data_IF_151955045606
#
_entry.id   IF_151955045606
#
_cell.length_a   1.000
_cell.length_b   1.000
_cell.length_c   1.000
_cell.angle_alpha   90.00
_cell.angle_beta   90.00
_cell.angle_gamma   90.00
#
_symmetry.space_group_name_H-M   'P 1'
#
loop_
_entity.id
_entity.type
_entity.pdbx_description
1 polymer ?
#
# COMPACT_ATOMS: atom_id res chain seq x y z
N UNK A 1 -17.00 32.73 -4.66
CA UNK A 1 -17.54 32.34 -2.93
C UNK A 1 -18.31 31.21 -3.17
N UNK A 2 -17.76 30.18 -2.93
CA UNK A 2 -18.41 28.73 -1.71
C UNK A 2 -17.62 27.66 -1.54
N UNK A 3 -16.43 28.09 -1.22
CA UNK A 3 -15.54 27.17 -0.69
C UNK A 3 -15.91 26.77 0.57
N UNK A 4 -16.32 25.34 0.81
CA UNK A 4 -16.91 25.22 2.10
C UNK A 4 -16.57 23.33 2.18
N UNK A 5 -15.68 23.34 3.21
CA UNK A 5 -15.02 23.01 4.55
C UNK A 5 -15.61 21.13 4.07
N UNK A 6 -15.16 20.41 3.21
CA UNK A 6 -15.94 18.79 3.34
C UNK A 6 -14.15 17.92 3.59
N UNK A 7 -13.00 18.29 2.86
CA UNK A 7 -12.33 17.49 2.19
C UNK A 7 -11.37 16.53 3.60
N UNK A 8 -11.43 17.16 5.06
CA UNK A 8 -10.15 17.32 6.21
C UNK A 8 -11.14 15.81 7.06
N UNK A 9 -12.39 15.74 7.04
CA UNK A 9 -12.93 14.85 8.16
C UNK A 9 -12.54 13.29 7.39
N UNK A 10 -13.20 13.45 6.26
CA UNK A 10 -13.00 12.33 5.23
C UNK A 10 -11.54 11.68 5.42
N UNK A 11 -10.28 12.23 5.00
CA UNK A 11 -8.99 12.17 5.08
C UNK A 11 -8.67 11.49 6.26
N UNK A 12 -9.27 12.07 6.93
CA UNK A 12 -8.55 11.40 8.58
C UNK A 12 -9.84 9.95 9.03
N UNK A 13 -11.01 9.56 8.67
CA UNK A 13 -11.16 8.09 8.88
C UNK A 13 -10.53 7.71 7.33
N UNK A 14 -10.53 7.73 6.18
CA UNK A 14 -9.29 6.72 5.79
C UNK A 14 -8.17 6.42 5.84
N UNK A 15 -7.80 7.33 6.91
CA UNK A 15 -6.32 6.72 7.56
C UNK A 15 -6.65 5.87 7.92
N UNK A 16 -7.49 5.39 9.34
CA UNK A 16 -8.06 4.86 10.17
C UNK A 16 -8.74 3.26 9.49
N UNK A 17 -9.54 3.63 8.04
CA UNK A 17 -10.01 2.58 7.26
C UNK A 17 -8.53 1.24 7.25
N UNK A 18 -7.31 2.36 6.86
CA UNK A 18 -7.05 1.69 5.35
C UNK A 18 -5.58 1.27 6.35
N UNK A 19 -5.67 1.06 8.42
CA UNK A 19 -5.10 0.29 8.84
C UNK A 19 -5.58 -1.39 8.82
N UNK A 20 -6.98 -1.16 8.79
CA UNK A 20 -8.03 -2.55 8.26
C UNK A 20 -7.84 -3.44 6.97
N UNK A 21 -6.54 -4.08 6.56
CA UNK A 21 -6.64 -4.15 5.37
C UNK A 21 -7.54 -5.33 4.83
N UNK A 22 -8.47 -5.43 3.77
CA UNK A 22 -8.73 -6.61 2.33
C UNK A 22 -10.26 -6.91 2.89
N UNK A 23 -10.71 -6.80 1.46
CA UNK A 23 -11.76 -7.55 1.22
C UNK A 23 -13.13 -7.92 2.03
N UNK A 24 -14.13 -7.65 2.10
CA UNK A 24 -15.41 -8.15 2.67
C UNK A 24 -16.48 -7.67 2.06
N UNK A 25 -17.25 -8.72 1.43
CA UNK A 25 -18.59 -8.64 0.72
C UNK A 25 -19.67 -8.45 1.80
N UNK A 26 -21.31 -8.32 1.28
CA UNK A 26 -22.01 -8.05 1.98
C UNK A 26 -22.88 -9.31 2.89
N UNK A 27 -22.19 -10.25 2.51
CA UNK A 27 -22.75 -11.54 3.90
C UNK A 27 -22.32 -11.72 4.53
N UNK A 28 -21.26 -10.89 5.52
CA UNK A 28 -19.71 -11.18 6.24
C UNK A 28 -20.19 -10.36 7.52
N UNK A 29 -20.85 -10.21 7.56
CA UNK A 29 -21.05 -9.25 8.84
C UNK A 29 -21.33 -10.07 10.14
N UNK A 30 -20.69 -11.39 10.26
CA UNK A 30 -20.30 -12.29 11.18
C UNK A 30 -18.63 -12.04 11.45
N UNK A 31 -17.91 -11.66 10.50
CA UNK A 31 -16.97 -11.83 10.35
C UNK A 31 -15.82 -9.80 10.74
N UNK A 32 -16.10 -9.74 12.09
CA UNK A 32 -15.08 -9.02 13.22
C UNK A 32 -14.33 -10.24 13.87
N UNK A 33 -14.46 -11.96 13.45
CA UNK A 33 -13.95 -12.78 13.57
C UNK A 33 -13.17 -13.59 12.79
N UNK A 34 -12.25 -12.97 12.06
CA UNK A 34 -11.44 -13.23 10.99
C UNK A 34 -9.74 -14.02 11.76
N UNK A 35 -9.11 -15.26 11.08
CA UNK A 35 -7.84 -15.40 11.67
C UNK A 35 -7.10 -14.60 11.07
N UNK A 36 -6.83 -13.99 9.99
CA UNK A 36 -5.98 -12.95 9.59
C UNK A 36 -5.62 -11.87 9.95
N UNK A 37 -6.98 -11.14 10.94
CA UNK A 37 -6.91 -9.88 11.75
C UNK A 37 -6.23 -10.22 12.69
N UNK A 38 -6.09 -11.30 13.19
CA UNK A 38 -5.22 -12.13 14.62
C UNK A 38 -3.55 -12.22 14.19
N UNK A 39 -3.52 -12.68 12.76
CA UNK A 39 -1.84 -12.66 12.50
C UNK A 39 -1.67 -11.05 12.81
N UNK A 40 -1.61 -10.28 11.79
CA UNK A 40 -1.52 -9.06 11.89
C UNK A 40 -1.40 -8.13 13.22
N UNK A 41 -2.45 -8.10 13.56
CA UNK A 41 -2.33 -8.25 15.21
C UNK A 41 -1.51 -8.17 16.01
N UNK A 42 -1.01 -9.94 16.05
CA UNK A 42 -0.19 -10.43 16.54
C UNK A 42 1.29 -10.04 16.41
N UNK A 43 1.74 -9.75 14.80
CA UNK A 43 3.22 -9.36 14.06
C UNK A 43 3.71 -7.96 14.73
N UNK A 44 2.44 -7.00 14.83
CA UNK A 44 2.28 -5.74 15.04
C UNK A 44 2.47 -5.36 16.42
N UNK A 45 1.77 -6.06 17.60
CA UNK A 45 2.42 -6.21 18.69
C UNK A 45 3.68 -6.70 19.00
N UNK A 46 3.88 -8.06 18.33
CA UNK A 46 5.60 -8.02 18.80
C UNK A 46 6.85 -7.17 18.37
N UNK A 47 6.19 -6.50 16.86
CA UNK A 47 7.30 -5.30 16.26
C UNK A 47 7.17 -4.29 17.51
N UNK A 48 5.91 -3.62 17.82
CA UNK A 48 6.02 -2.70 18.95
C UNK A 48 6.76 -2.73 19.97
N UNK A 49 6.14 -4.18 20.71
CA UNK A 49 6.66 -4.13 21.85
C UNK A 49 8.23 -4.11 22.12
N UNK A 50 8.84 -5.02 20.85
CA UNK A 50 10.29 -5.10 20.72
C UNK A 50 11.12 -3.87 20.17
N UNK A 51 10.08 -3.43 19.49
CA UNK A 51 10.91 -1.69 19.26
C UNK A 51 11.02 -0.79 20.14
N UNK A 52 9.71 -0.81 21.10
CA UNK A 52 9.93 -0.22 23.07
C UNK A 52 11.27 -0.63 23.50
N UNK A 53 11.42 -1.94 23.49
CA UNK A 53 12.85 -2.40 24.38
C UNK A 53 13.93 -1.97 24.14
N UNK A 54 14.39 -2.26 22.54
CA UNK A 54 15.35 -1.81 21.63
C UNK A 54 15.49 -0.17 21.92
N UNK A 55 14.80 0.35 21.68
CA UNK A 55 14.45 2.06 21.83
C UNK A 55 15.46 2.46 23.05
N UNK A 56 14.28 2.11 24.10
CA UNK A 56 14.44 1.98 25.49
C UNK A 56 16.15 1.61 25.96
N UNK A 57 16.81 0.64 25.16
CA UNK A 57 18.21 0.44 25.52
C UNK A 57 18.98 0.99 24.63
N UNK A 58 19.02 1.54 23.62
CA UNK A 58 19.54 2.75 22.44
C UNK A 58 19.65 3.28 23.23
N UNK A 59 18.92 4.46 23.96
CA UNK A 59 18.78 5.85 24.23
C UNK A 59 18.89 6.02 25.45
N UNK A 60 19.11 5.02 26.08
CA UNK A 60 19.23 4.65 28.17
C UNK A 60 18.13 5.17 28.44
N UNK A 61 16.71 5.13 28.50
CA UNK A 61 15.53 5.70 28.48
C UNK A 61 14.79 5.00 29.48
N UNK A 62 13.81 4.88 30.21
CA UNK A 62 12.90 4.24 30.86
C UNK A 62 11.72 4.09 29.86
N UNK A 63 10.95 2.41 29.66
CA UNK A 63 10.11 2.00 29.21
C UNK A 63 9.05 3.31 28.93
N UNK A 64 8.58 3.89 30.15
CA UNK A 64 7.46 4.51 29.94
C UNK A 64 7.61 5.55 29.51
N UNK A 65 9.12 6.48 29.34
CA UNK A 65 9.58 7.80 28.87
C UNK A 65 9.37 7.44 27.03
N UNK A 66 9.81 5.94 26.83
CA UNK A 66 10.19 5.66 25.43
C UNK A 66 8.75 5.46 24.94
N UNK A 67 7.61 5.21 25.61
CA UNK A 67 6.23 4.72 25.04
C UNK A 67 6.01 6.40 24.59
N UNK A 68 6.27 7.36 25.21
CA UNK A 68 5.44 8.46 25.46
C UNK A 68 6.07 9.22 24.01
N UNK A 69 7.48 8.98 24.51
CA UNK A 69 8.08 9.99 22.96
C UNK A 69 7.61 9.40 21.46
N UNK A 70 8.00 7.92 21.49
CA UNK A 70 7.16 7.11 20.13
C UNK A 70 5.80 7.68 19.66
N UNK A 71 5.04 7.93 21.02
CA UNK A 71 3.63 8.64 20.02
C UNK A 71 3.76 9.84 19.70
N UNK A 72 5.28 10.72 20.59
CA UNK A 72 5.07 12.18 19.98
C UNK A 72 5.72 12.11 18.49
N UNK A 73 6.58 11.06 17.88
CA UNK A 73 6.82 11.18 16.96
C UNK A 73 5.78 10.53 15.57
N UNK A 74 4.93 10.14 16.06
CA UNK A 74 3.46 10.20 14.37
C UNK A 74 3.36 11.18 14.64
N UNK A 75 2.98 11.25 12.82
CA UNK A 75 2.37 12.90 11.99
C UNK A 75 1.17 13.04 12.55
N UNK A 76 1.48 14.33 12.65
CA UNK A 76 0.26 15.82 13.08
C UNK A 76 -0.25 15.52 11.66
N UNK A 77 -1.41 15.12 11.48
CA UNK A 77 -2.69 15.48 10.49
C UNK A 77 -4.10 16.20 10.97
N UNK A 78 -4.37 17.09 10.11
CA UNK A 78 -5.58 17.70 10.77
C UNK A 78 -5.22 18.71 11.31
N UNK A 79 -6.69 19.19 12.09
CA UNK A 79 -6.79 20.63 12.77
C UNK A 79 -5.70 20.88 13.70
N UNK A 80 -5.10 22.26 13.65
CA UNK A 80 -3.66 22.29 14.63
C UNK A 80 -4.50 22.04 16.14
N UNK A 81 -3.54 21.63 16.46
CA UNK A 81 -3.96 21.22 17.93
C UNK A 81 -3.97 19.44 18.67
N UNK A 82 -4.28 18.51 17.46
CA UNK A 82 -4.73 17.47 17.70
C UNK A 82 -4.34 15.90 16.55
N UNK A 83 -3.44 15.73 16.57
CA UNK A 83 -3.39 14.00 15.99
C UNK A 83 -4.14 12.96 16.04
N UNK A 84 -5.11 12.55 15.32
CA UNK A 84 -5.73 11.10 15.81
C UNK A 84 -4.71 10.00 16.09
N UNK A 85 -3.69 9.65 15.41
CA UNK A 85 -2.52 8.76 15.31
C UNK A 85 -2.00 8.97 16.81
N UNK A 86 -1.34 10.06 17.58
CA UNK A 86 -0.83 10.28 18.59
C UNK A 86 -1.63 10.17 19.62
N UNK A 87 -3.35 10.58 19.64
CA UNK A 87 -4.15 10.16 20.21
C UNK A 87 -4.54 9.08 20.63
N UNK A 88 -4.97 8.24 19.58
CA UNK A 88 -4.65 6.51 19.41
C UNK A 88 -3.55 5.71 20.76
N UNK A 89 -2.62 6.40 19.96
CA UNK A 89 -0.99 6.10 20.88
C UNK A 89 -0.95 6.22 22.08
N UNK A 90 -1.28 7.69 22.49
CA UNK A 90 -1.69 7.88 24.07
C UNK A 90 -2.46 6.77 24.68
N UNK A 91 -3.64 6.41 23.99
CA UNK A 91 -4.96 5.72 24.65
C UNK A 91 -4.12 4.31 24.45
N UNK A 92 -3.35 3.69 23.91
CA UNK A 92 -2.86 2.54 23.84
C UNK A 92 -1.84 2.43 24.84
N UNK A 93 -1.32 3.54 25.39
CA UNK A 93 -0.42 3.44 26.18
C UNK A 93 -0.69 3.39 27.87
N UNK A 94 -2.16 4.13 27.81
CA UNK A 94 -2.85 4.31 29.28
C UNK A 94 -3.44 2.52 29.19
N UNK A 95 -3.52 2.06 28.58
CA UNK A 95 -4.87 0.76 28.42
C UNK A 95 -3.25 -0.26 28.25
N UNK A 96 -2.63 -0.26 27.90
CA UNK A 96 -1.16 -1.27 27.79
C UNK A 96 -0.07 -1.01 28.70
N UNK A 97 0.19 0.50 28.42
CA UNK A 97 1.37 0.35 29.27
C UNK A 97 1.96 0.03 30.47
N UNK A 98 1.35 0.22 31.37
CA UNK A 98 1.41 -0.14 32.91
C UNK A 98 1.95 -1.90 32.92
N UNK A 99 1.05 -2.72 32.15
CA UNK A 99 1.53 -3.65 31.83
C UNK A 99 2.73 -4.15 31.21
N UNK A 100 2.99 -3.27 29.84
CA UNK A 100 4.53 -3.62 28.83
C UNK A 100 5.15 -3.23 30.04
N UNK A 101 5.50 -2.15 30.88
CA UNK A 101 6.73 -1.81 31.38
C UNK A 101 7.02 -2.87 32.83
N UNK A 102 5.82 -3.12 33.14
CA UNK A 102 6.24 -4.19 33.94
C UNK A 102 6.88 -5.10 33.24
N UNK A 103 7.06 -6.17 32.57
CA UNK A 103 6.76 -7.00 31.79
C UNK A 103 8.57 -7.24 30.98
N UNK A 104 8.12 -6.19 30.35
CA UNK A 104 9.72 -5.66 30.03
C UNK A 104 10.59 -5.29 30.81
N UNK A 105 10.48 -4.85 32.01
CA UNK A 105 11.28 -4.51 33.22
C UNK A 105 11.83 -5.92 34.09
N UNK A 106 10.63 -7.22 33.72
CA UNK A 106 11.10 -8.08 34.52
C UNK A 106 11.74 -9.13 33.02
N UNK A 107 12.26 -8.14 32.18
CA UNK A 107 13.10 -9.46 30.85
C UNK A 107 12.26 -10.36 29.98
N UNK A 108 10.91 -9.75 30.14
CA UNK A 108 10.15 -10.66 29.76
C UNK A 108 9.73 -10.23 27.79
N UNK A 109 10.24 -11.25 27.17
CA UNK A 109 10.08 -10.75 25.87
C UNK A 109 9.03 -10.57 25.26
N UNK A 110 9.16 -10.00 23.71
CA UNK A 110 7.94 -9.50 23.34
C UNK A 110 6.97 -11.12 22.96
N UNK A 111 6.84 -11.68 22.65
CA UNK A 111 6.46 -13.10 22.32
C UNK A 111 5.48 -13.07 23.65
N UNK A 112 5.86 -13.59 24.48
CA UNK A 112 5.67 -13.65 26.01
C UNK A 112 4.52 -12.71 26.16
N UNK A 113 4.91 -11.28 26.02
CA UNK A 113 4.00 -9.97 26.37
C UNK A 113 2.83 -10.18 25.46
N UNK A 114 2.80 -10.27 24.20
CA UNK A 114 1.52 -10.16 23.69
C UNK A 114 0.99 -11.12 23.61
N UNK A 115 1.22 -12.71 23.49
CA UNK A 115 0.53 -13.85 23.91
C UNK A 115 -0.59 -13.96 25.68
N UNK A 116 0.75 -12.93 26.08
CA UNK A 116 -0.44 -12.88 27.53
C UNK A 116 -1.13 -11.88 27.56
N UNK A 117 -1.13 -10.51 26.83
CA UNK A 117 -2.04 -9.75 26.87
C UNK A 117 -3.20 -10.15 25.36
N UNK A 118 -3.15 -11.44 25.65
CA UNK A 118 -4.47 -12.35 24.46
C UNK A 118 -4.25 -11.64 22.68
N UNK A 119 -3.20 -10.27 22.45
CA UNK A 119 -2.86 -10.14 21.15
C UNK A 119 -2.60 -11.38 20.03
N UNK A 120 -1.79 -11.79 20.77
CA UNK A 120 -1.22 -13.38 19.93
C UNK A 120 -1.94 -14.81 20.86
N UNK A 121 -2.87 -14.97 19.97
CA UNK A 121 -3.34 -16.62 20.65
C UNK A 121 -2.72 -17.33 19.66
N UNK A 122 -2.52 -18.72 20.99
CA UNK A 122 -1.87 -20.12 20.29
C UNK A 122 -3.25 -20.95 19.88
N UNK A 123 -3.18 -21.06 18.42
CA UNK A 123 -4.10 -22.00 18.09
C UNK A 123 -4.00 -23.60 18.48
N UNK A 124 -5.03 -24.15 19.00
CA UNK A 124 -5.54 -25.51 19.35
C UNK A 124 -4.67 -26.55 18.41
N UNK A 125 -3.84 -27.14 18.98
CA UNK A 125 -3.06 -28.56 18.55
C UNK A 125 -1.67 -27.77 17.54
N UNK A 126 -1.10 -26.32 17.72
CA UNK A 126 0.00 -26.15 17.04
C UNK A 126 0.93 -25.33 18.43
N UNK A 127 2.04 -25.11 18.10
CA UNK A 127 3.24 -24.65 18.56
C UNK A 127 2.96 -23.06 18.80
N UNK A 128 3.24 -22.36 19.50
CA UNK A 128 3.24 -21.20 20.08
C UNK A 128 4.07 -20.33 19.05
N UNK A 129 3.56 -19.54 18.53
CA UNK A 129 4.87 -18.67 17.28
C UNK A 129 5.58 -18.08 18.31
N UNK A 130 6.76 -18.02 17.80
CA UNK A 130 7.80 -17.29 18.60
C UNK A 130 8.91 -16.54 17.58
N UNK A 131 9.23 -14.75 17.76
CA UNK A 131 9.91 -14.51 16.81
C UNK A 131 11.63 -14.78 18.16
N UNK A 132 11.93 -14.43 19.19
CA UNK A 132 12.57 -14.66 19.98
C UNK A 132 13.12 -16.06 20.36
N UNK A 133 14.25 -16.71 20.74
CA UNK A 133 14.41 -18.02 21.58
C UNK A 133 13.35 -18.11 23.27
N UNK A 134 12.52 -19.13 22.60
CA UNK A 134 11.54 -19.47 23.60
C UNK A 134 12.18 -19.48 24.93
N UNK A 135 11.40 -19.24 25.65
CA UNK A 135 11.81 -19.00 27.61
C UNK A 135 12.02 -20.45 28.10
N UNK A 136 12.89 -20.68 28.67
CA UNK A 136 13.85 -22.01 29.43
C UNK A 136 12.86 -22.47 30.01
N UNK A 137 11.98 -21.92 30.93
CA UNK A 137 10.88 -22.62 31.53
C UNK A 137 9.66 -23.13 30.84
N UNK A 138 9.26 -22.68 29.09
CA UNK A 138 8.31 -22.79 28.24
C UNK A 138 6.95 -22.02 28.48
N UNK A 139 6.74 -21.65 27.54
CA UNK A 139 5.77 -20.42 27.13
C UNK A 139 4.64 -20.41 28.66
N UNK A 140 4.04 -21.90 28.60
CA UNK A 140 2.84 -21.87 29.26
C UNK A 140 3.52 -21.07 30.60
N UNK A 141 4.65 -21.48 31.11
CA UNK A 141 5.01 -21.02 32.47
C UNK A 141 5.67 -19.67 32.53
N UNK A 142 6.10 -19.42 31.51
CA UNK A 142 6.35 -18.04 31.73
C UNK A 142 5.18 -16.88 31.42
N UNK A 143 4.07 -17.61 30.42
CA UNK A 143 2.77 -16.74 30.35
C UNK A 143 1.85 -16.62 31.76
N UNK A 144 1.78 -17.65 32.70
CA UNK A 144 1.10 -17.95 34.23
C UNK A 144 2.23 -16.85 34.89
N UNK A 145 3.46 -16.93 34.94
CA UNK A 145 4.42 -16.12 35.69
C UNK A 145 3.88 -14.72 35.44
N UNK A 146 3.87 -14.01 34.20
CA UNK A 146 3.53 -13.05 33.79
C UNK A 146 1.90 -12.76 34.55
N UNK A 147 1.09 -13.59 34.52
CA UNK A 147 -0.33 -13.16 35.45
C UNK A 147 -0.43 -13.21 36.87
N UNK A 148 0.30 -13.59 36.96
CA UNK A 148 1.04 -13.65 38.68
C UNK A 148 1.47 -12.31 39.49
N UNK A 149 2.33 -11.80 38.58
CA UNK A 149 2.57 -10.16 38.50
C UNK A 149 1.59 -9.25 38.35
N UNK A 150 0.82 -9.81 37.68
CA UNK A 150 -0.80 -8.54 38.27
C UNK A 150 -1.75 -9.15 38.93
N UNK A 151 -1.73 -8.66 40.28
CA UNK A 151 -3.31 -9.20 41.31
C UNK A 151 -4.31 -8.67 41.06
N UNK A 152 -5.15 -9.74 41.02
CA UNK A 152 -6.28 -9.56 40.61
C UNK A 152 -7.72 -8.74 41.34
N UNK A 153 -7.33 -6.99 41.13
CA UNK A 153 -7.37 -6.18 41.02
C UNK A 153 -8.01 -5.49 39.96
N UNK A 154 -7.48 -5.45 38.86
CA UNK A 154 -7.50 -4.35 37.64
C UNK A 154 -7.89 -5.37 36.34
N UNK A 155 -8.77 -6.45 36.73
CA UNK A 155 -9.65 -7.13 35.42
C UNK A 155 -10.76 -6.63 34.62
N UNK A 156 -10.91 -5.29 34.76
CA UNK A 156 -12.08 -4.40 34.13
C UNK A 156 -12.26 -3.96 32.70
N UNK A 157 -10.88 -3.88 31.81
CA UNK A 157 -10.92 -3.59 30.62
C UNK A 157 -10.28 -4.45 29.84
N UNK A 158 -10.92 -5.66 29.30
CA UNK A 158 -10.06 -6.37 28.19
C UNK A 158 -11.88 -6.90 27.73
N UNK A 159 -12.05 -5.98 26.95
CA UNK A 159 -13.53 -6.12 25.69
C UNK A 159 -13.23 -5.58 24.49
N UNK A 160 -12.74 -6.28 23.36
CA UNK A 160 -12.77 -5.43 21.69
C UNK A 160 -12.05 -3.98 21.68
N UNK A 161 -10.59 -4.02 21.10
CA UNK A 161 -10.62 -2.68 19.76
C UNK A 161 -11.44 -3.41 18.94
N UNK A 162 -12.89 -3.70 18.56
CA UNK A 162 -13.60 -4.00 16.89
C UNK A 162 -14.41 -2.35 17.08
N UNK A 163 -13.63 -1.70 17.69
CA UNK A 163 -14.86 -0.36 17.45
C UNK A 163 -15.21 0.92 16.91
N UNK A 164 -13.98 0.86 15.42
CA UNK A 164 -14.25 2.34 14.97
C UNK A 164 -15.26 1.50 13.55
N UNK A 165 -15.49 0.21 13.07
CA UNK A 165 -16.15 0.22 11.77
C UNK A 165 -17.33 -0.28 12.36
N UNK A 166 -18.04 -0.17 13.53
CA UNK A 166 -19.32 -0.43 14.38
C UNK A 166 -20.35 0.58 14.45
N UNK A 167 -19.72 1.49 14.49
CA UNK A 167 -20.59 3.05 14.27
C UNK A 167 -21.39 3.19 13.35
N UNK A 168 -22.42 3.50 13.54
CA UNK A 168 -23.84 3.63 12.42
C UNK A 168 -22.93 4.80 11.51
N UNK A 169 -22.45 5.78 11.83
CA UNK A 169 -22.09 7.26 10.83
C UNK A 169 -20.88 6.58 10.10
N UNK A 170 -20.30 5.76 10.77
CA UNK A 170 -18.99 5.12 9.92
C UNK A 170 -19.20 4.52 9.00
N UNK A 171 -20.18 3.16 9.36
CA UNK A 171 -20.51 1.95 8.19
C UNK A 171 -20.89 2.39 7.27
N UNK A 172 -21.32 3.45 6.66
CA UNK A 172 -21.63 3.58 5.11
C UNK A 172 -20.58 4.29 4.43
N UNK A 173 -19.82 4.77 5.21
CA UNK A 173 -17.84 5.21 4.74
C UNK A 173 -17.04 4.33 4.64
N UNK A 174 -16.94 3.30 5.25
CA UNK A 174 -16.34 1.86 5.00
C UNK A 174 -17.17 1.23 4.02
N UNK A 175 -18.28 1.30 3.40
CA UNK A 175 -18.94 0.69 3.01
C UNK A 175 -18.44 1.50 1.23
N UNK A 176 -18.04 2.32 0.96
CA UNK A 176 -17.89 3.08 -0.03
C UNK A 176 -16.24 3.40 -0.16
N UNK A 177 -15.77 3.11 0.63
CA UNK A 177 -14.35 2.89 0.76
C UNK A 177 -13.95 1.52 0.59
N UNK A 178 -14.39 0.49 0.88
CA UNK A 178 -14.31 -0.75 0.24
C UNK A 178 -14.81 -1.37 -1.20
N UNK A 179 -15.25 -0.21 -1.91
CA UNK A 179 -15.58 -0.53 -3.22
C UNK A 179 -14.50 0.10 -3.86
N UNK A 180 -13.82 1.37 -3.71
CA UNK A 180 -12.57 2.43 -4.32
C UNK A 180 -11.74 1.36 -4.59
N UNK A 181 -11.28 1.00 -2.66
CA UNK A 181 -9.71 0.19 -2.71
C UNK A 181 -10.38 -1.40 -3.71
N UNK A 182 -11.12 -1.93 -3.61
CA UNK A 182 -11.25 -3.18 -4.51
C UNK A 182 -11.51 -2.75 -5.76
N UNK A 183 -11.63 -2.03 -6.70
CA UNK A 183 -11.44 -1.80 -7.97
C UNK A 183 -10.21 -0.66 -8.21
N UNK A 184 -9.34 -0.24 -7.57
CA UNK A 184 -7.96 0.15 -7.95
C UNK A 184 -8.38 1.55 -8.90
N UNK A 185 -9.62 1.91 -8.51
CA UNK A 185 -9.85 3.78 -9.17
C UNK A 185 -9.34 4.91 -8.32
N UNK A 186 -8.98 5.71 -8.39
CA UNK A 186 -8.17 6.58 -8.19
C UNK A 186 -9.41 7.47 -6.73
N UNK A 187 -9.32 7.46 -5.65
CA UNK A 187 -10.44 8.18 -4.53
C UNK A 187 -10.68 9.45 -5.32
N UNK A 188 -10.23 10.30 -5.56
CA UNK A 188 -10.54 12.09 -5.88
C UNK A 188 -10.47 11.67 -7.24
N UNK A 189 -11.50 11.62 -7.92
CA UNK A 189 -11.77 11.28 -9.77
C UNK A 189 -13.09 12.13 -9.61
N UNK A 190 -13.30 13.00 -10.34
CA UNK A 190 -14.59 13.62 -10.20
C UNK A 190 -15.49 13.71 -11.09
N UNK A 191 -14.80 13.34 -12.73
CA UNK A 191 -15.33 13.62 -14.00
C UNK A 191 -15.16 11.45 -14.14
N UNK A 192 -14.83 10.58 -13.51
CA UNK A 192 -14.62 9.25 -13.87
C UNK A 192 -13.98 8.75 -14.50
N UNK A 193 -13.05 9.52 -15.42
CA UNK A 193 -12.04 9.00 -16.10
C UNK A 193 -10.63 7.74 -15.59
N UNK A 194 -10.11 7.85 -14.63
CA UNK A 194 -9.46 6.93 -13.38
C UNK A 194 -8.32 7.45 -13.33
N UNK A 195 -7.70 9.00 -13.59
CA UNK A 195 -6.82 9.58 -13.49
C UNK A 195 -7.40 10.87 -12.42
N UNK A 196 -5.79 11.15 -11.56
CA UNK A 196 -6.83 11.95 -10.47
C UNK A 196 -5.59 13.17 -10.27
N UNK A 197 -6.24 14.47 -9.51
CA UNK A 197 -5.20 15.44 -9.65
C UNK A 197 -4.76 14.95 -7.86
N UNK A 198 -5.06 14.47 -7.29
CA UNK A 198 -4.54 13.72 -6.20
C UNK A 198 -3.45 12.49 -6.19
N UNK A 199 -2.16 12.90 -5.49
CA UNK A 199 -1.25 11.84 -5.22
C UNK A 199 -1.58 10.43 -4.89
N UNK A 200 -2.09 10.08 -3.90
CA UNK A 200 -1.74 8.74 -3.53
C UNK A 200 -3.56 8.42 -3.34
N UNK A 201 -3.84 7.06 -2.28
CA UNK A 201 -5.31 6.58 -2.80
C UNK A 201 -5.33 6.48 -4.24
N UNK A 202 -4.55 5.49 -5.02
CA UNK A 202 -5.05 5.15 -6.59
C UNK A 202 -4.67 6.39 -7.25
N UNK A 203 -4.38 7.22 -6.78
CA UNK A 203 -4.12 8.85 -7.73
C UNK A 203 -2.92 9.12 -8.59
N UNK A 204 -2.31 10.32 -8.76
CA UNK A 204 -1.21 10.33 -9.61
C UNK A 204 0.49 9.67 -9.29
N UNK A 205 0.28 9.30 -8.29
CA UNK A 205 1.46 8.00 -8.10
C UNK A 205 1.21 7.02 -8.73
N UNK A 206 0.19 6.75 -8.83
CA UNK A 206 -0.32 5.64 -10.04
C UNK A 206 -0.26 5.25 -11.44
N UNK A 207 -0.91 6.99 -11.67
CA UNK A 207 -1.29 7.43 -13.19
C UNK A 207 -0.72 8.65 -13.49
N UNK A 208 -0.46 8.65 -14.84
CA UNK A 208 -0.56 10.54 -15.33
C UNK A 208 -1.01 11.24 -14.29
N UNK A 209 -0.63 12.32 -14.00
CA UNK A 209 -1.72 13.19 -13.27
C UNK A 209 -2.74 14.00 -14.08
N UNK A 210 -3.97 13.87 -13.93
CA UNK A 210 -4.86 14.62 -14.66
C UNK A 210 -5.14 16.12 -14.82
N UNK A 211 -5.02 16.82 -16.00
CA UNK A 211 -5.15 18.45 -16.41
C UNK A 211 -6.08 19.12 -15.83
N UNK A 212 -7.14 18.42 -16.06
CA UNK A 212 -8.21 18.74 -15.45
C UNK A 212 -10.02 17.82 -15.33
N UNK A 213 -9.90 17.53 -13.92
CA UNK A 213 -10.62 16.28 -13.01
C UNK A 213 -12.07 16.89 -13.22
N UNK A 214 -12.29 17.99 -13.94
CA UNK A 214 -13.85 17.95 -14.72
C UNK A 214 -14.54 17.92 -15.97
N UNK A 215 -13.36 17.23 -16.62
CA UNK A 215 -13.68 16.88 -18.16
C UNK A 215 -12.87 15.43 -18.67
N UNK A 216 -13.60 14.21 -18.30
CA UNK A 216 -12.94 13.16 -18.50
C UNK A 216 -13.10 12.84 -20.03
N UNK A 217 -13.21 13.90 -20.94
CA UNK A 217 -12.16 13.74 -22.34
C UNK A 217 -11.01 14.22 -21.83
N UNK A 218 -10.45 14.88 -20.87
CA UNK A 218 -9.15 15.52 -21.07
C UNK A 218 -8.53 14.69 -20.28
N UNK A 219 -7.27 13.78 -20.73
CA UNK A 219 -6.73 12.41 -19.72
C UNK A 219 -5.23 12.10 -20.26
N UNK A 220 -4.03 11.64 -19.43
CA UNK A 220 -3.18 11.38 -19.94
C UNK A 220 -2.90 10.17 -21.24
N UNK A 221 -2.71 10.35 -22.67
CA UNK A 221 -2.19 8.95 -23.09
C UNK A 221 -3.35 9.15 -24.19
N UNK A 222 -4.23 10.13 -24.51
CA UNK A 222 -5.90 10.12 -25.38
C UNK A 222 -4.76 10.60 -26.88
N UNK A 223 -5.46 10.72 -27.66
CA UNK A 223 -5.29 11.58 -29.08
C UNK A 223 -5.34 12.72 -29.00
N UNK A 224 -4.61 13.79 -28.80
CA UNK A 224 -5.26 15.09 -29.01
C UNK A 224 -6.37 15.55 -29.92
N UNK A 225 -7.35 16.11 -29.29
CA UNK A 225 -8.41 16.78 -29.29
C UNK A 225 -8.17 17.95 -30.57
N UNK A 226 -8.53 18.24 -32.00
CA UNK A 226 -8.15 19.10 -32.97
C UNK A 226 -6.96 19.34 -32.94
N UNK A 227 -5.38 18.79 -32.65
CA UNK A 227 -4.10 19.28 -32.07
C UNK A 227 -3.79 19.63 -31.19
N UNK A 228 -4.92 19.80 -30.26
CA UNK A 228 -4.54 20.59 -28.85
C UNK A 228 -4.23 22.10 -28.91
N UNK A 229 -5.19 22.64 -30.02
CA UNK A 229 -4.89 23.75 -30.66
C UNK A 229 -5.23 25.05 -29.76
N UNK A 230 -6.23 24.97 -28.13
CA UNK A 230 -7.03 25.60 -27.54
C UNK A 230 -6.98 25.05 -26.18
N UNK A 231 -6.77 23.40 -25.76
CA UNK A 231 -6.79 23.08 -24.87
C UNK A 231 -5.78 21.53 -25.05
N UNK A 232 -4.84 21.11 -23.94
CA UNK A 232 -3.91 20.20 -23.93
C UNK A 232 -4.94 18.92 -23.45
N UNK A 233 -5.71 18.18 -24.38
CA UNK A 233 -6.51 17.04 -24.31
C UNK A 233 -6.21 15.66 -23.73
N UNK A 234 -4.79 15.91 -23.68
CA UNK A 234 -3.65 14.53 -23.23
C UNK A 234 -2.74 15.17 -22.22
N UNK A 235 -3.16 16.21 -21.21
CA UNK A 235 -2.41 16.49 -20.40
C UNK A 235 -0.77 16.11 -20.44
N UNK A 236 -0.10 15.87 -21.71
CA UNK A 236 1.27 16.18 -21.83
C UNK A 236 1.82 17.40 -22.21
N UNK A 237 1.27 18.58 -21.77
CA UNK A 237 1.69 19.83 -21.66
C UNK A 237 2.01 20.52 -22.95
N UNK A 238 1.85 20.02 -24.13
CA UNK A 238 1.86 20.39 -25.31
C UNK A 238 0.25 20.76 -25.75
N UNK A 239 0.26 22.12 -25.99
CA UNK A 239 -1.24 22.91 -26.26
C UNK A 239 -0.88 23.88 -27.15
N UNK A 240 -1.61 24.64 -28.13
CA UNK A 240 -1.58 26.12 -28.54
C UNK A 240 -0.94 26.02 -29.99
N UNK A 241 -1.01 26.99 -30.51
CA UNK A 241 -0.72 27.33 -32.02
C UNK A 241 0.63 28.26 -32.26
N UNK A 242 1.97 27.76 -33.16
CA UNK A 242 3.12 28.54 -33.64
C UNK A 242 2.44 29.65 -34.05
N UNK A 243 2.92 30.86 -33.75
CA UNK A 243 1.89 32.12 -34.40
C UNK A 243 3.04 32.28 -35.50
N UNK A 244 3.73 31.81 -35.48
CA UNK A 244 4.85 31.64 -37.19
C UNK A 244 4.24 31.03 -38.24
N UNK A 245 3.33 29.98 -37.91
CA UNK A 245 3.34 29.68 -39.54
C UNK A 245 1.52 29.19 -38.99
N UNK A 246 1.28 29.21 -38.03
CA UNK A 246 -0.33 28.90 -37.72
C UNK A 246 -0.57 27.38 -37.24
N UNK A 247 0.44 26.17 -37.39
CA UNK A 247 0.47 24.98 -36.71
C UNK A 247 0.06 25.17 -35.39
N UNK A 248 -0.37 23.65 -35.31
CA UNK A 248 -0.58 23.38 -33.63
C UNK A 248 0.52 22.80 -33.15
N UNK A 249 1.35 22.96 -32.35
CA UNK A 249 2.19 22.33 -31.65
C UNK A 249 1.98 20.63 -31.12
N UNK A 250 0.99 20.90 -31.16
CA UNK A 250 1.20 18.88 -30.92
C UNK A 250 1.08 18.45 -32.01
N UNK A 251 0.63 19.00 -33.10
CA UNK A 251 0.83 18.49 -35.03
C UNK A 251 2.31 18.98 -35.24
N UNK A 252 2.60 19.67 -35.04
CA UNK A 252 4.48 19.84 -35.11
C UNK A 252 4.97 19.27 -34.54
N UNK A 253 5.28 18.89 -33.76
CA UNK A 253 6.08 18.12 -32.42
C UNK A 253 5.53 16.81 -32.23
N UNK A 254 4.67 16.17 -32.46
CA UNK A 254 4.22 14.67 -32.06
C UNK A 254 3.09 14.22 -33.48
N UNK A 255 3.03 14.51 -34.34
CA UNK A 255 2.15 14.06 -35.40
C UNK A 255 3.34 12.74 -36.14
N UNK A 256 3.46 11.73 -36.43
CA UNK A 256 4.12 10.88 -37.36
C UNK A 256 5.21 10.22 -36.38
N UNK A 257 4.88 11.16 -35.09
CA UNK A 257 5.50 10.44 -33.94
C UNK A 257 5.05 9.12 -33.57
N UNK A 258 5.91 8.21 -33.00
CA UNK A 258 5.36 6.69 -32.53
C UNK A 258 4.89 6.85 -30.94
N UNK A 259 3.83 8.08 -30.65
CA UNK A 259 4.16 7.84 -28.99
C UNK A 259 2.84 6.89 -28.52
N UNK A 260 3.25 6.15 -27.52
CA UNK A 260 3.00 4.94 -26.90
C UNK A 260 2.80 5.37 -25.21
N UNK A 261 1.84 5.24 -24.76
CA UNK A 261 1.60 4.86 -23.18
C UNK A 261 2.33 3.46 -22.45
N UNK A 262 3.08 3.67 -21.25
CA UNK A 262 3.52 2.84 -20.72
C UNK A 262 2.74 2.07 -19.46
N UNK A 263 2.10 0.76 -19.35
CA UNK A 263 0.88 0.05 -18.46
C UNK A 263 1.81 -1.23 -18.02
N UNK A 264 1.93 -0.81 -16.17
CA UNK A 264 2.27 -1.78 -15.46
C UNK A 264 1.27 -2.51 -14.78
N UNK A 265 1.28 -4.17 -15.57
CA UNK A 265 0.14 -5.12 -14.95
C UNK A 265 0.52 -5.98 -13.86
N UNK A 266 1.02 -5.37 -12.80
CA UNK A 266 1.69 -6.19 -11.52
C UNK A 266 1.52 -6.92 -10.35
N UNK A 267 1.99 -7.03 -9.77
CA UNK A 267 1.74 -7.19 -8.22
C UNK A 267 3.03 -6.34 -7.20
N UNK A 268 2.90 -6.67 -5.89
CA UNK A 268 3.87 -5.84 -4.76
C UNK A 268 5.43 -5.32 -5.49
N UNK A 269 6.10 -6.36 -6.23
CA UNK A 269 6.97 -5.59 -6.76
C UNK A 269 7.13 -4.88 -8.00
N UNK A 270 5.89 -4.88 -8.96
CA UNK A 270 5.43 -4.16 -9.73
C UNK A 270 5.22 -2.38 -8.90
N UNK A 271 4.81 -2.67 -7.61
CA UNK A 271 3.96 -1.63 -7.37
C UNK A 271 4.82 -0.39 -6.22
N UNK A 272 6.50 -1.69 -5.86
CA UNK A 272 7.40 -1.13 -5.11
C UNK A 272 7.09 -1.11 -4.16
N UNK A 273 6.51 -2.52 -3.52
CA UNK A 273 6.52 -2.49 -2.36
C UNK A 273 7.33 -2.45 -0.57
N UNK A 274 7.29 -1.46 0.10
CA UNK A 274 8.30 -1.20 0.77
C UNK A 274 8.11 -0.55 2.14
N UNK A 275 8.69 -1.29 2.74
CA UNK A 275 8.43 -0.77 4.40
C UNK A 275 10.07 -0.27 4.67
N UNK A 276 10.00 1.31 5.42
CA UNK A 276 11.31 1.49 5.49
C UNK A 276 11.88 1.10 6.57
N UNK A 277 13.13 0.75 6.50
CA UNK A 277 13.61 -0.08 7.93
C UNK A 277 13.79 0.84 8.71
N UNK A 278 13.76 2.67 9.14
CA UNK A 278 14.02 3.62 9.55
C UNK A 278 12.83 3.20 10.55
N UNK A 279 11.35 2.72 10.00
CA UNK A 279 10.24 2.94 11.19
C UNK A 279 10.44 1.42 12.32
N UNK A 280 11.00 0.41 11.97
CA UNK A 280 11.30 -0.63 12.75
C UNK A 280 13.02 -0.93 13.70
N UNK A 281 13.59 0.26 13.16
CA UNK A 281 15.18 -0.18 13.48
C UNK A 281 15.47 0.63 14.75
N UNK A 282 15.51 0.64 15.73
CA UNK A 282 15.62 1.25 17.10
C UNK A 282 16.87 2.52 16.93
N UNK A 283 17.69 2.40 16.84
CA UNK A 283 18.76 2.81 16.51
C UNK A 283 18.71 3.77 15.83
N UNK A 284 18.06 4.41 14.96
CA UNK A 284 17.70 5.02 13.49
C UNK A 284 16.66 5.49 13.67
N UNK A 285 15.68 5.58 14.62
CA UNK A 285 14.33 6.42 14.92
C UNK A 285 14.82 7.77 15.64
N UNK A 286 13.51 8.95 15.34
CA UNK A 286 13.87 9.94 15.39
C UNK A 286 12.51 10.69 15.23
N UNK A 287 11.99 12.11 15.37
CA UNK A 287 10.87 12.79 15.10
C UNK A 287 10.61 12.70 13.41
N UNK A 288 11.43 12.70 13.55
CA UNK A 288 11.21 12.70 11.77
C UNK A 288 10.63 11.34 10.64
N UNK A 289 10.92 10.35 11.68
CA UNK A 289 11.14 8.58 10.83
C UNK A 289 9.18 8.67 10.51
N UNK A 290 8.47 9.02 11.20
CA UNK A 290 6.95 8.35 10.82
C UNK A 290 6.43 9.94 9.99
N UNK A 291 7.35 10.77 9.74
CA UNK A 291 6.76 11.70 8.96
C UNK A 291 5.47 11.20 7.21
N UNK A 292 6.41 10.24 6.47
CA UNK A 292 6.13 9.77 5.27
C UNK A 292 4.96 8.72 6.42
N UNK A 293 4.45 7.81 6.99
CA UNK A 293 3.57 6.90 7.42
C UNK A 293 2.34 7.00 7.08
N UNK A 294 1.67 7.94 6.41
CA UNK A 294 0.41 8.53 6.17
C UNK A 294 0.65 7.98 4.56
N UNK A 295 1.16 8.64 4.02
CA UNK A 295 1.92 8.81 2.37
C UNK A 295 1.83 7.46 2.12
N UNK A 296 2.41 6.38 3.01
CA UNK A 296 2.73 4.97 2.21
C UNK A 296 1.51 4.22 2.89
N UNK A 297 0.89 4.40 3.88
CA UNK A 297 -0.37 3.66 4.30
C UNK A 297 -1.23 3.62 3.44
N UNK A 298 -1.64 5.02 2.84
CA UNK A 298 -2.50 5.59 1.95
C UNK A 298 -2.17 4.90 0.21
N UNK A 299 -0.87 4.16 0.07
CA UNK A 299 -0.28 4.08 -1.13
C UNK A 299 -0.28 2.32 -0.48
N UNK A 300 -1.22 1.59 0.21
CA UNK A 300 -0.80 0.17 0.30
C UNK A 300 0.27 -0.19 0.37
N UNK A 301 0.99 0.51 0.87
CA UNK A 301 2.56 -0.05 1.32
C UNK A 301 3.83 0.55 0.02
N UNK A 302 3.06 0.48 -1.10
CA UNK A 302 3.84 0.63 -2.27
C UNK A 302 3.92 2.09 -2.95
N UNK A 303 5.16 1.80 -3.64
CA UNK A 303 5.72 3.58 -4.24
C UNK A 303 6.37 3.24 -5.78
N UNK A 304 4.89 3.17 -6.61
CA UNK A 304 4.80 3.30 -7.68
C UNK A 304 5.61 4.36 -8.69
N UNK A 305 5.16 5.40 -7.88
CA UNK A 305 6.14 6.48 -8.46
C UNK A 305 7.51 6.82 -7.81
N UNK A 306 8.17 5.42 -7.80
CA UNK A 306 9.94 5.42 -7.36
C UNK A 306 9.94 3.53 -8.08
N UNK A 307 9.16 3.12 -9.06
CA UNK A 307 8.78 1.75 -9.63
C UNK A 307 9.52 2.07 -10.69
N UNK A 308 10.49 0.49 -10.89
CA UNK A 308 11.41 0.43 -12.06
C UNK A 308 10.04 0.47 -13.45
N UNK A 309 8.72 0.19 -13.66
CA UNK A 309 8.34 0.67 -14.92
C UNK A 309 7.55 2.13 -14.84
N UNK A 310 7.13 2.37 -14.09
CA UNK A 310 6.17 3.55 -13.74
C UNK A 310 6.76 4.68 -13.10
N UNK A 311 7.72 4.41 -12.22
CA UNK A 311 8.87 6.00 -11.77
C UNK A 311 8.81 6.89 -12.31
N UNK A 312 8.92 8.16 -11.69
CA UNK A 312 8.65 9.29 -12.58
C UNK A 312 9.40 10.38 -11.29
N UNK A 313 9.61 10.35 -9.89
CA UNK A 313 10.20 10.77 -9.54
C UNK A 313 11.50 10.13 -8.65
N UNK A 314 12.79 10.78 -8.42
CA UNK A 314 13.70 10.48 -7.96
C UNK A 314 13.76 9.99 -6.57
N UNK A 315 14.22 8.42 -6.62
CA UNK A 315 14.14 7.81 -5.05
C UNK A 315 15.20 8.44 -4.20
N UNK A 316 15.28 8.29 -2.99
CA UNK A 316 16.35 8.86 -1.90
C UNK A 316 16.54 7.51 -1.41
N UNK A 317 16.13 6.13 -1.96
CA UNK A 317 16.37 4.74 -1.03
C UNK A 317 17.51 4.00 -2.62
N UNK A 318 17.52 4.64 -3.71
CA UNK A 318 18.28 3.78 -4.73
C UNK A 318 19.01 4.52 -5.76
N UNK A 319 18.84 5.81 -5.34
CA UNK A 319 19.31 6.94 -6.25
C UNK A 319 18.44 7.38 -7.23
N UNK A 320 19.18 7.88 -8.31
CA UNK A 320 18.44 8.14 -10.00
C UNK A 320 17.23 7.30 -10.27
N UNK A 321 16.20 7.27 -10.44
CA UNK A 321 15.13 6.42 -10.83
C UNK A 321 15.20 6.20 -12.30
N UNK A 322 15.88 5.36 -13.12
CA UNK A 322 15.68 5.24 -14.35
C UNK A 322 14.43 4.47 -14.82
N UNK A 323 13.01 4.71 -14.80
CA UNK A 323 12.18 3.64 -15.25
C UNK A 323 11.98 3.80 -16.82
N UNK A 324 11.32 2.48 -16.68
CA UNK A 324 10.53 2.59 -18.52
C UNK A 324 10.08 3.76 -19.22
N UNK A 325 9.30 4.27 -17.86
CA UNK A 325 8.00 5.28 -18.37
C UNK A 325 9.49 6.15 -18.67
N UNK A 326 10.46 7.06 -17.74
CA UNK A 326 11.35 7.97 -17.67
C UNK A 326 11.93 7.73 -19.14
N UNK A 327 12.39 6.58 -19.65
CA UNK A 327 12.75 6.32 -21.14
C UNK A 327 12.38 6.90 -21.89
N UNK A 328 10.78 5.93 -21.93
CA UNK A 328 9.62 6.32 -23.57
C UNK A 328 9.65 7.83 -22.96
N UNK A 329 9.22 8.81 -22.26
CA UNK A 329 9.44 10.24 -21.98
C UNK A 329 10.40 11.07 -23.26
N UNK A 330 11.80 10.12 -22.32
CA UNK A 330 13.28 10.94 -22.86
C UNK A 330 13.05 10.30 -24.16
N UNK A 331 12.98 9.13 -25.49
CA UNK A 331 12.90 8.78 -26.47
C UNK A 331 12.11 9.75 -27.07
N UNK A 332 10.62 9.91 -26.64
CA UNK A 332 10.09 10.69 -27.14
C UNK A 332 8.94 11.65 -25.82
N UNK A 333 9.20 12.70 -26.19
CA UNK A 333 8.14 13.83 -24.74
C UNK A 333 7.10 13.76 -25.06
N UNK A 334 6.20 13.40 -26.24
CA UNK A 334 4.82 13.74 -26.41
C UNK A 334 4.07 12.48 -25.48
N UNK A 335 5.11 11.53 -24.90
CA UNK A 335 4.61 10.17 -23.83
C UNK A 335 4.59 11.09 -22.57
N UNK A 336 4.67 12.44 -22.20
CA UNK A 336 4.88 12.86 -20.90
C UNK A 336 3.37 12.44 -20.02
N UNK A 337 3.28 12.37 -18.63
CA UNK A 337 2.05 11.43 -18.19
C UNK A 337 1.62 10.16 -18.42
N UNK A 338 1.83 9.88 -19.92
CA UNK A 338 1.61 8.42 -20.17
C UNK A 338 1.99 7.04 -19.41
N UNK A 339 1.80 7.29 -18.37
CA UNK A 339 2.23 5.63 -17.54
C UNK A 339 0.43 5.64 -16.68
N UNK A 340 0.44 4.42 -16.49
CA UNK A 340 -0.37 3.73 -15.73
C UNK A 340 0.06 2.52 -14.88
N UNK A 341 -0.04 2.43 -13.62
CA UNK A 341 0.27 1.40 -12.48
C UNK A 341 -0.53 0.58 -12.48
N UNK A 342 -1.20 -0.64 -12.78
CA UNK A 342 -2.28 -1.30 -12.34
C UNK A 342 -1.99 -2.68 -11.93
N UNK A 343 -1.23 -2.21 -10.73
CA UNK A 343 -0.40 -3.24 -9.50
C UNK A 343 -0.97 -3.38 -8.75
N UNK A 344 -0.92 -4.29 -7.57
CA UNK A 344 -1.82 -4.97 -6.37
C UNK A 344 -0.77 -5.84 -5.47
N UNK A 345 -0.67 -6.03 -4.16
CA UNK A 345 0.09 -6.50 -3.04
C UNK A 345 -1.19 -7.80 -3.25
N UNK A 346 -0.33 -8.96 -3.28
CA UNK A 346 -0.72 -10.35 -3.64
C UNK A 346 -1.83 -10.87 -5.32
N UNK A 347 -1.22 -9.24 -6.56
CA UNK A 347 -1.83 -9.86 -7.60
C UNK A 347 -1.20 -11.15 -8.16
N UNK A 348 -1.90 -12.48 -8.90
CA UNK A 348 -1.21 -13.08 -9.35
C UNK A 348 -2.17 -13.02 -11.08
N UNK A 349 -1.99 -14.77 -11.51
CA UNK A 349 -2.44 -14.32 -12.84
C UNK A 349 -4.06 -14.84 -12.28
N UNK A 350 -4.17 -15.91 -11.30
CA UNK A 350 -5.63 -15.70 -10.68
C UNK A 350 -6.72 -14.20 -10.75
N UNK A 351 -5.94 -13.01 -10.24
CA UNK A 351 -6.45 -11.89 -10.03
C UNK A 351 -6.30 -10.98 -11.18
N UNK A 352 -5.81 -11.11 -12.15
CA UNK A 352 -5.45 -10.40 -13.11
C UNK A 352 -6.48 -9.90 -13.88
N UNK A 353 -7.16 -10.44 -14.56
CA UNK A 353 -8.47 -10.43 -15.09
C UNK A 353 -9.52 -9.01 -14.14
N UNK A 354 -9.25 -9.12 -13.04
CA UNK A 354 -10.12 -8.40 -11.87
C UNK A 354 -8.89 -7.12 -12.07
N UNK A 355 -7.68 -7.43 -11.83
CA UNK A 355 -7.53 -6.37 -11.99
C UNK A 355 -7.32 -5.42 -13.19
N UNK A 356 -6.93 -5.70 -14.57
CA UNK A 356 -6.81 -5.29 -15.67
C UNK A 356 -8.39 -4.55 -15.91
N UNK A 357 -9.05 -4.92 -15.35
CA UNK A 357 -10.49 -3.83 -15.50
C UNK A 357 -10.60 -2.87 -15.18
N UNK A 358 -9.28 -2.38 -13.88
CA UNK A 358 -8.89 -0.93 -13.87
C UNK A 358 -8.50 -0.30 -14.29
N UNK A 359 -7.74 -0.60 -15.74
CA UNK A 359 -7.31 0.08 -17.20
C UNK A 359 -7.73 1.02 -16.88
N UNK A 360 -7.49 2.16 -17.78
CA UNK A 360 -7.75 3.32 -18.53
C UNK A 360 -7.23 3.55 -19.93
N UNK A 361 -8.12 2.70 -21.12
CA UNK A 361 -7.58 2.76 -22.31
C UNK A 361 -8.92 3.05 -23.38
N UNK A 362 -9.00 3.68 -24.15
CA UNK A 362 -10.21 3.55 -24.81
C UNK A 362 -9.27 3.40 -26.32
N UNK A 363 -10.28 1.77 -27.11
CA UNK A 363 -9.54 1.82 -28.33
C UNK A 363 -9.06 2.92 -29.62
N UNK A 364 -10.49 3.41 -29.32
CA UNK A 364 -10.34 4.33 -30.26
C UNK A 364 -9.41 6.16 -30.19
N UNK A 365 -10.22 6.38 -29.21
CA UNK A 365 -9.67 7.63 -28.66
C UNK A 365 -8.21 7.58 -28.02
N UNK A 366 -7.71 6.45 -27.58
CA UNK A 366 -6.31 6.36 -27.04
C UNK A 366 -4.72 6.56 -27.95
N UNK A 367 -3.97 6.62 -27.70
CA UNK A 367 -2.25 6.45 -28.51
C UNK A 367 -2.31 4.35 -27.49
N UNK A 368 -1.35 3.96 -28.70
CA UNK A 368 -1.27 2.83 -27.67
C UNK A 368 -0.51 2.76 -27.23
N UNK A 369 -0.06 1.98 -26.57
CA UNK A 369 0.29 1.10 -24.69
C UNK A 369 1.28 0.00 -25.05
N UNK A 370 2.46 -0.20 -24.40
CA UNK A 370 3.55 -1.10 -24.23
C UNK A 370 2.69 -1.87 -22.48
N UNK A 371 2.12 -2.64 -22.69
CA UNK A 371 1.80 -3.39 -21.40
C UNK A 371 2.81 -4.42 -20.52
N UNK A 372 3.23 -4.04 -19.78
CA UNK A 372 4.26 -5.29 -19.01
C UNK A 372 3.30 -5.53 -17.68
N UNK A 373 3.01 -7.56 -18.42
CA UNK A 373 2.98 -7.95 -17.65
C UNK A 373 3.22 -8.47 -16.42
N UNK A 374 3.48 -8.35 -15.16
CA UNK A 374 4.45 -9.13 -13.99
C UNK A 374 3.82 -9.50 -13.29
N UNK A 375 3.10 -10.64 -12.94
CA UNK A 375 2.51 -11.63 -12.11
C UNK A 375 3.70 -12.43 -11.74
N UNK A 376 4.81 -11.67 -10.89
CA UNK A 376 6.05 -13.01 -10.43
C UNK A 376 6.76 -13.84 -9.90
N UNK A 377 5.31 -13.79 -8.49
CA UNK A 377 5.46 -14.49 -7.57
C UNK A 377 4.05 -15.53 -6.98
N UNK A 378 3.13 -14.39 -6.59
CA UNK A 378 2.21 -14.97 -6.29
C UNK A 378 1.32 -16.34 -7.05
N UNK A 379 1.65 -16.59 -7.94
CA UNK A 379 1.34 -17.57 -8.45
C UNK A 379 1.73 -19.08 -7.63
N UNK A 380 2.87 -18.74 -7.35
CA UNK A 380 3.69 -20.07 -6.32
C UNK A 380 4.17 -19.39 -4.97
N UNK A 381 4.15 -18.23 -4.33
CA UNK A 381 3.90 -17.27 -3.06
C UNK A 381 3.15 -17.36 -2.64
N UNK A 382 3.07 -18.09 -1.47
CA UNK A 382 1.67 -18.29 -0.62
C UNK A 382 1.60 -18.41 0.79
N UNK A 383 0.80 -18.34 1.88
CA UNK A 383 0.53 -18.31 3.05
C UNK A 383 0.62 -19.55 4.13
N UNK A 384 0.18 -20.55 3.38
CA UNK A 384 -0.77 -22.19 3.37
C UNK A 384 0.79 -23.06 4.17
N UNK A 385 0.12 -23.62 5.32
CA UNK A 385 0.97 -24.67 5.55
C UNK A 385 1.11 -26.32 4.66
N UNK A 386 0.53 -26.49 3.29
CA UNK A 386 0.81 -26.92 2.66
C UNK A 386 1.10 -26.08 1.32
N UNK A 387 2.17 -25.42 0.67
CA UNK A 387 2.34 -24.27 0.33
C UNK A 387 2.09 -25.30 -1.22
N UNK A 388 2.60 -25.80 -1.55
CA UNK A 388 2.51 -26.72 -3.29
C UNK A 388 0.88 -27.12 -3.50
N UNK A 389 0.25 -27.42 -2.87
CA UNK A 389 -1.30 -27.93 -3.13
C UNK A 389 -2.04 -26.41 -3.38
N UNK A 390 -1.18 -24.84 -2.93
CA UNK A 390 -1.86 -24.02 -3.29
C UNK A 390 -1.35 -23.04 -4.80
N UNK A 391 -0.32 -23.79 -4.91
CA UNK A 391 0.17 -23.08 -6.30
C UNK A 391 -0.81 -23.00 -7.79
N UNK A 392 -0.78 -22.04 -8.12
CA UNK A 392 -1.38 -22.35 -9.46
C UNK A 392 -0.83 -23.26 -10.55
N UNK A 393 -1.73 -23.76 -11.32
CA UNK A 393 -0.77 -25.13 -12.02
C UNK A 393 -1.05 -24.73 -13.02
N UNK A 394 0.03 -25.09 -14.53
CA UNK A 394 0.30 -24.72 -15.98
C UNK A 394 -0.72 -24.22 -16.44
N UNK A 395 -2.08 -25.08 -16.64
CA UNK A 395 -3.08 -25.10 -17.49
C UNK A 395 -3.85 -24.06 -16.83
N UNK A 396 -4.07 -23.73 -15.42
CA UNK A 396 -4.73 -22.68 -15.24
C UNK A 396 -3.95 -21.28 -14.98
N UNK A 397 -2.62 -21.69 -15.06
CA UNK A 397 -2.09 -20.15 -15.20
C UNK A 397 -2.28 -19.86 -16.98
N UNK A 398 -2.10 -20.69 -17.73
CA UNK A 398 -2.82 -20.51 -19.41
C UNK A 398 -3.97 -20.05 -19.24
N UNK A 399 -4.50 -20.85 -19.15
CA UNK A 399 -6.57 -19.99 -18.96
C UNK A 399 -6.43 -18.64 -18.56
N UNK A 400 -5.84 -18.73 -16.95
CA UNK A 400 -5.84 -17.17 -16.65
C UNK A 400 -5.47 -16.04 -17.38
N UNK A 401 -3.93 -16.31 -18.16
CA UNK A 401 -3.49 -15.16 -18.78
C UNK A 401 -3.91 -14.91 -20.13
N UNK A 402 -4.74 -16.44 -20.78
CA UNK A 402 -5.39 -16.26 -21.84
C UNK A 402 -6.48 -15.01 -21.52
N UNK A 403 -7.01 -15.30 -20.96
CA UNK A 403 -8.63 -14.19 -20.58
C UNK A 403 -7.99 -13.01 -20.66
N UNK A 404 -6.77 -12.55 -19.55
CA UNK A 404 -6.94 -11.53 -19.46
C UNK A 404 -5.84 -10.30 -20.99
N UNK A 405 -5.12 -11.97 -21.51
CA UNK A 405 -4.90 -10.84 -23.05
C UNK A 405 -6.14 -11.15 -23.77
N UNK A 406 -7.11 -11.17 -23.91
CA UNK A 406 -8.10 -11.07 -24.83
C UNK A 406 -9.57 -9.94 -23.73
N UNK A 407 -9.22 -9.80 -23.14
CA UNK A 407 -9.80 -8.45 -22.38
C UNK A 407 -8.92 -7.30 -22.85
N UNK A 408 -7.34 -7.54 -22.83
CA UNK A 408 -6.54 -6.35 -23.32
C UNK A 408 -7.00 -5.95 -24.70
N UNK A 409 -6.78 -7.25 -25.49
CA UNK A 409 -7.17 -7.08 -26.83
C UNK A 409 -8.38 -6.28 -27.04
N UNK A 410 -9.54 -6.75 -26.35
CA UNK A 410 -10.69 -5.38 -26.51
C UNK A 410 -10.63 -3.91 -26.05
N UNK A 411 -9.51 -3.41 -25.54
CA UNK A 411 -9.41 -2.40 -24.81
C UNK A 411 -8.04 -1.41 -25.52
N UNK A 412 -7.79 -2.12 -25.76
CA UNK A 412 -5.55 -1.61 -26.41
C UNK A 412 -6.19 -1.11 -28.00
N UNK A 413 -5.67 0.57 -28.16
CA UNK A 413 -5.48 0.80 -29.60
C UNK A 413 -4.74 -0.09 -29.80
N UNK A 414 -5.11 -0.57 -31.56
CA UNK A 414 -4.20 -1.03 -32.40
C UNK A 414 -2.76 -0.71 -32.42
N UNK A 415 -1.30 -1.52 -32.21
CA UNK A 415 -0.38 -1.48 -32.74
C UNK A 415 0.58 -1.17 -31.11
N UNK A 416 -0.55 -1.43 -30.29
CA UNK A 416 -0.19 -1.97 -28.99
C UNK A 416 0.48 -3.17 -28.49
N UNK A 417 1.76 -2.91 -27.41
CA UNK A 417 2.40 -4.10 -27.31
C UNK A 417 1.89 -5.01 -25.65
N UNK A 418 2.32 -6.14 -25.70
CA UNK A 418 2.08 -6.69 -24.75
C UNK A 418 3.57 -7.91 -24.46
N UNK A 419 4.21 -7.44 -23.03
CA UNK A 419 5.40 -8.51 -22.66
C UNK A 419 4.84 -8.83 -21.67
N UNK A 420 5.14 -10.38 -21.66
CA UNK A 420 5.09 -11.48 -20.50
C UNK A 420 6.13 -11.29 -19.91
N UNK A 421 6.14 -11.14 -18.23
CA UNK A 421 7.77 -11.62 -18.05
C UNK A 421 7.22 -12.79 -17.25
N UNK A 422 8.51 -14.16 -17.49
CA UNK A 422 8.88 -14.94 -16.61
C UNK A 422 8.71 -14.32 -14.93
N UNK A 423 8.34 -16.01 -14.25
CA UNK A 423 8.39 -16.02 -12.81
C UNK A 423 9.78 -15.94 -12.42
N UNK A 424 10.32 -14.80 -11.20
CA UNK A 424 11.72 -14.85 -10.56
C UNK A 424 11.81 -16.06 -10.03
N UNK A 425 13.20 -16.59 -9.90
CA UNK A 425 13.77 -17.70 -9.28
C UNK A 425 14.20 -16.93 -8.00
N UNK A 426 13.28 -17.57 -7.33
CA UNK A 426 12.85 -17.40 -5.67
C UNK A 426 14.41 -17.76 -4.74
N UNK A 427 15.31 -18.59 -4.66
CA UNK A 427 16.19 -19.49 -4.12
C UNK A 427 16.61 -18.39 -3.67
N UNK A 428 17.63 -17.37 -4.53
CA UNK A 428 18.28 -16.74 -3.79
C UNK A 428 18.28 -15.89 -2.41
N UNK A 429 16.53 -15.67 -2.02
CA UNK A 429 16.43 -14.90 -1.13
C UNK A 429 16.93 -15.75 0.09
N UNK A 430 16.47 -16.79 0.29
CA UNK A 430 17.03 -17.88 1.43
C UNK A 430 18.77 -17.61 1.15
N UNK A 431 19.17 -18.09 0.43
CA UNK A 431 20.68 -18.42 0.14
C UNK A 431 21.67 -16.77 0.76
N UNK A 432 20.99 -15.40 0.27
CA UNK A 432 21.31 -14.38 0.69
C UNK A 432 20.80 -14.01 2.35
N UNK A 433 19.73 -14.31 2.56
CA UNK A 433 19.45 -13.58 3.90
C UNK A 433 19.20 -14.46 5.10
N UNK A 434 19.19 -15.64 4.78
CA UNK A 434 18.98 -16.72 6.05
C UNK A 434 19.90 -16.84 7.28
N UNK A 435 21.02 -15.99 7.12
CA UNK A 435 21.86 -15.70 7.77
C UNK A 435 22.45 -14.03 8.34
N UNK A 436 21.63 -13.18 8.26
CA UNK A 436 21.95 -11.99 8.02
C UNK A 436 20.68 -11.46 8.94
N UNK A 437 21.16 -10.63 9.78
CA UNK A 437 20.06 -10.00 11.01
C UNK A 437 18.62 -9.10 10.16
N UNK A 438 17.49 -9.20 10.56
CA UNK A 438 16.36 -8.62 10.47
C UNK A 438 16.52 -7.16 11.02
N UNK A 439 15.50 -6.15 10.13
CA UNK A 439 15.99 -4.63 11.57
C UNK A 439 15.84 -4.25 12.51
N UNK A 440 14.28 -5.42 13.29
CA UNK A 440 14.10 -5.30 14.50
C UNK A 440 15.12 -6.95 15.04
#
# INVERSE_FOLDING_TARGET
MCWKKAPSLIFLLLLMLLMSGSSFSKDELKLLHTKDNQRFACLGCVTVVSLIEQFSQVHNSTVKATLEKLCTYLPVYGFPGKSPLQGICFLLVEIYGPKIIKLIEAKINADVVCHFIHVCKKKAGQPYCHLYPPPKEGFNVAIKKSKEMFTTGSQKYMHELSFICTLPFVRNLCQRTKLLLKNQFPFVDLDGDHFSTYPNLRGYYWRGRDCDDTNAAVYPGRRPETWDAKEDSNCNGISGVDPKDGIPYEQKFCNGTESKGIIMLGDSAGALAHIPPEWITASQISPKTYSNLLDVISNEIDWPQFSAVTGFLNSTIGGWTESLYRLLRRRNRCNHRDYQNISKNGASSRSALHLVQGLARNQQFDKPAIVIFAMIGNDVCNGSPDTLKKMTQPQQMRSNVVKTLLYLNSHLPKGSHVVLIGLVNGSFIWDTMHSRYHPL
#
